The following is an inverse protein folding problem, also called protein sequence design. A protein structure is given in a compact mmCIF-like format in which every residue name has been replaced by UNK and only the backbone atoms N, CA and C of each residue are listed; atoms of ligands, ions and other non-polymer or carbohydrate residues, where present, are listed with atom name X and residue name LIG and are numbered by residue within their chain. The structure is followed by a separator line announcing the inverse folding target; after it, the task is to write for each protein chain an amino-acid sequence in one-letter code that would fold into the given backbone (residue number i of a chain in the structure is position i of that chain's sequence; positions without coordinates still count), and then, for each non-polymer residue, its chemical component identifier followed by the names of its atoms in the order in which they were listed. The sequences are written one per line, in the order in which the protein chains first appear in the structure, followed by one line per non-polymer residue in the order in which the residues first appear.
data_IF_985153659185
#
_entry.id   IF_985153659185
#
_cell.length_a   1.000
_cell.length_b   1.000
_cell.length_c   1.000
_cell.angle_alpha   90.00
_cell.angle_beta   90.00
_cell.angle_gamma   90.00
#
_symmetry.space_group_name_H-M   'P 1'
#
loop_
_entity.id
_entity.type
_entity.pdbx_description
1 polymer ?
#
# COMPACT_ATOMS: atom_id res chain seq x y z
N UNK A 1 4.70 19.87 -4.25
CA UNK A 1 6.13 19.17 -4.32
C UNK A 1 7.04 19.12 -5.45
N UNK A 2 7.77 19.42 -5.77
CA UNK A 2 8.43 19.26 -7.13
C UNK A 2 8.94 17.57 -7.53
N UNK A 3 8.48 17.62 -8.64
CA UNK A 3 8.74 16.44 -9.68
C UNK A 3 8.85 16.40 -10.75
N UNK A 4 9.79 15.40 -11.56
CA UNK A 4 9.78 15.74 -13.14
C UNK A 4 8.28 15.06 -13.77
N UNK A 5 8.21 15.94 -14.57
CA UNK A 5 7.50 15.37 -15.44
C UNK A 5 7.26 13.94 -16.11
N UNK A 6 6.12 13.05 -15.84
CA UNK A 6 6.93 12.02 -16.97
C UNK A 6 6.58 11.79 -18.41
N UNK A 7 6.20 13.07 -18.99
CA UNK A 7 6.38 13.26 -20.36
C UNK A 7 7.28 13.52 -21.29
N UNK A 8 7.40 15.04 -20.42
CA UNK A 8 8.79 15.88 -21.13
C UNK A 8 9.96 15.95 -19.94
N UNK A 9 9.92 15.22 -18.49
CA UNK A 9 11.16 15.28 -17.73
C UNK A 9 11.14 16.75 -16.75
N UNK A 10 10.44 17.87 -17.20
CA UNK A 10 10.33 18.99 -16.68
C UNK A 10 10.27 19.06 -15.68
N UNK A 11 10.72 19.71 -14.45
CA UNK A 11 10.89 19.86 -12.95
C UNK A 11 9.57 20.74 -13.34
N UNK A 12 7.99 20.35 -12.18
CA UNK A 12 7.35 21.02 -12.04
C UNK A 12 6.80 20.98 -10.39
N UNK A 13 6.21 22.03 -9.86
CA UNK A 13 4.78 21.51 -8.56
C UNK A 13 3.88 20.87 -8.87
N UNK A 14 4.50 19.38 -8.60
CA UNK A 14 3.15 18.75 -8.38
C UNK A 14 2.17 18.82 -7.22
N UNK A 15 0.71 18.92 -7.36
CA UNK A 15 -0.49 18.92 -6.29
C UNK A 15 -1.31 17.69 -6.48
N UNK A 16 -2.00 17.61 -5.58
CA UNK A 16 -2.65 16.56 -5.72
C UNK A 16 -2.62 14.88 -6.57
N UNK A 17 -1.31 14.92 -6.43
CA UNK A 17 -0.61 13.44 -7.19
C UNK A 17 -0.52 13.78 -8.79
N UNK A 18 -0.53 14.76 -9.21
CA UNK A 18 -0.61 14.74 -10.47
C UNK A 18 0.60 14.79 -11.18
N UNK A 19 1.20 14.15 -12.47
CA UNK A 19 2.52 13.57 -12.54
C UNK A 19 3.19 14.30 -14.01
N UNK A 20 1.85 15.15 -14.10
CA UNK A 20 2.44 16.28 -15.60
C UNK A 20 2.64 17.79 -15.18
N UNK A 21 3.43 18.14 -16.08
CA UNK A 21 3.64 19.21 -15.75
C UNK A 21 2.64 20.72 -16.60
N UNK A 22 1.83 19.71 -17.64
CA UNK A 22 0.68 20.59 -18.58
C UNK A 22 -0.34 20.17 -18.97
N UNK A 23 -1.22 20.48 -19.29
CA UNK A 23 -2.43 19.67 -20.02
C UNK A 23 -1.92 18.95 -21.37
N UNK A 24 -0.91 19.79 -22.06
CA UNK A 24 -0.19 19.02 -23.34
C UNK A 24 0.48 17.41 -23.00
N UNK A 25 0.97 17.60 -21.74
CA UNK A 25 2.00 16.48 -21.40
C UNK A 25 0.61 15.35 -20.72
N UNK A 26 -0.26 15.82 -20.36
CA UNK A 26 -1.66 15.03 -20.14
C UNK A 26 -2.23 14.00 -21.05
N UNK A 27 -2.53 15.11 -21.99
CA UNK A 27 -3.57 14.45 -23.56
C UNK A 27 -2.29 13.36 -23.94
N UNK A 28 -1.11 13.71 -23.85
CA UNK A 28 -0.12 12.34 -24.36
C UNK A 28 0.25 11.55 -23.96
N UNK A 29 0.28 11.59 -22.10
CA UNK A 29 -0.01 10.47 -21.40
C UNK A 29 -1.39 9.48 -21.62
N UNK A 30 -2.65 10.47 -22.21
CA UNK A 30 -4.17 9.88 -21.92
C UNK A 30 -4.23 8.80 -22.98
N UNK A 31 -3.41 9.90 -24.61
CA UNK A 31 -3.40 8.98 -25.60
C UNK A 31 -2.35 7.77 -25.44
N UNK A 32 -1.54 7.64 -24.92
CA UNK A 32 -0.51 6.41 -24.60
C UNK A 32 -1.48 5.17 -24.00
N UNK A 33 -2.08 5.79 -22.86
CA UNK A 33 -2.71 4.76 -22.30
C UNK A 33 -4.01 4.06 -22.82
N UNK A 34 -4.54 4.63 -23.80
CA UNK A 34 -5.72 4.30 -24.26
C UNK A 34 -5.44 3.17 -25.30
N UNK A 35 -4.35 3.78 -26.28
CA UNK A 35 -4.08 2.47 -27.03
C UNK A 35 -3.01 1.77 -26.83
N UNK A 36 -2.71 1.67 -25.48
CA UNK A 36 -2.21 0.47 -25.32
C UNK A 36 -3.20 0.25 -24.54
N UNK A 37 -4.23 0.28 -24.08
CA UNK A 37 -5.47 -0.17 -23.63
C UNK A 37 -6.63 -0.89 -24.85
N UNK A 38 -6.54 -0.66 -25.49
CA UNK A 38 -6.94 -1.24 -27.48
C UNK A 38 -5.88 -2.38 -28.02
N UNK A 39 -4.96 -2.27 -27.87
CA UNK A 39 -4.19 -3.02 -28.27
C UNK A 39 -3.85 -4.48 -27.19
N UNK A 40 -4.22 -4.18 -25.88
CA UNK A 40 -5.03 -5.09 -25.03
C UNK A 40 -5.88 -5.71 -24.99
N UNK A 41 -6.70 -4.98 -25.39
CA UNK A 41 -8.67 -5.70 -25.93
C UNK A 41 -8.49 -6.75 -27.59
N UNK A 42 -7.53 -5.85 -28.44
CA UNK A 42 -7.10 -6.76 -29.49
C UNK A 42 -6.24 -7.64 -29.64
N UNK A 43 -6.07 -8.06 -27.84
CA UNK A 43 -5.15 -9.36 -27.86
C UNK A 43 -3.54 -9.06 -28.23
N UNK A 44 -3.05 -8.33 -28.68
CA UNK A 44 -1.67 -7.65 -29.91
C UNK A 44 -0.76 -7.27 -28.03
N UNK A 45 -1.03 -6.32 -27.17
CA UNK A 45 -0.25 -6.71 -26.30
C UNK A 45 -0.89 -7.38 -24.53
N UNK A 46 -0.13 -8.44 -24.07
CA UNK A 46 -0.26 -8.89 -22.95
C UNK A 46 -0.04 -8.04 -21.58
N UNK A 47 -0.76 -8.43 -20.69
CA UNK A 47 -0.47 -7.56 -19.48
C UNK A 47 0.55 -8.43 -18.68
N UNK A 48 1.06 -7.75 -17.84
CA UNK A 48 2.14 -8.06 -16.88
C UNK A 48 1.55 -9.26 -15.86
N UNK A 49 1.92 -9.92 -15.41
CA UNK A 49 1.96 -10.78 -14.31
C UNK A 49 2.71 -10.74 -13.24
N UNK A 50 2.28 -11.12 -11.82
CA UNK A 50 2.74 -11.07 -10.61
C UNK A 50 2.75 -11.98 -9.65
N UNK A 51 3.30 -12.80 -9.14
CA UNK A 51 3.71 -13.87 -7.81
C UNK A 51 2.78 -13.41 -6.76
N UNK A 52 2.01 -13.74 -6.11
CA UNK A 52 1.12 -13.59 -4.81
C UNK A 52 1.99 -13.66 -3.66
N UNK A 53 2.58 -12.76 -3.20
CA UNK A 53 3.58 -13.04 -2.32
C UNK A 53 2.79 -14.13 -0.56
N UNK A 54 1.16 -14.18 -0.41
CA UNK A 54 0.95 -15.21 0.11
C UNK A 54 0.38 -16.40 -0.38
N UNK A 55 -0.35 -16.56 -1.60
CA UNK A 55 -0.53 -18.10 -2.09
C UNK A 55 0.84 -18.56 -2.78
N UNK A 56 1.52 -17.74 -3.80
CA UNK A 56 2.42 -17.83 -4.62
C UNK A 56 1.68 -18.25 -6.36
N UNK A 57 0.61 -17.69 -6.26
CA UNK A 57 -0.46 -17.64 -7.28
C UNK A 57 0.11 -17.00 -8.11
N UNK A 58 0.22 -17.23 -9.91
CA UNK A 58 0.80 -15.67 -10.67
C UNK A 58 -0.78 -15.19 -10.91
N UNK A 59 -0.95 -13.59 -11.53
CA UNK A 59 -2.10 -13.30 -11.08
C UNK A 59 -1.95 -12.43 -12.34
N UNK A 60 -2.72 -11.38 -13.28
CA UNK A 60 -2.45 -10.52 -14.46
C UNK A 60 -2.86 -8.84 -13.20
N UNK A 61 -2.02 -8.15 -14.01
CA UNK A 61 -1.88 -6.96 -12.81
C UNK A 61 -2.74 -5.99 -13.79
N UNK A 62 -3.54 -5.30 -13.64
CA UNK A 62 -4.57 -4.28 -13.80
C UNK A 62 -4.29 -2.89 -13.43
N UNK A 63 -3.65 -2.76 -11.96
CA UNK A 63 -3.10 -1.51 -11.08
C UNK A 63 -1.69 -1.87 -10.81
N UNK A 64 -0.55 -0.84 -11.36
CA UNK A 64 0.62 -1.47 -10.76
C UNK A 64 0.40 -1.58 -9.94
N UNK A 65 -0.30 -1.01 -8.56
CA UNK A 65 -0.14 -1.37 -7.00
C UNK A 65 -0.52 -2.48 -6.37
N UNK A 66 -0.97 -3.05 -7.06
CA UNK A 66 -1.75 -4.67 -6.86
C UNK A 66 -0.48 -5.58 -6.15
N UNK A 67 -0.49 -5.97 -5.45
CA UNK A 67 0.17 -6.76 -4.86
C UNK A 67 -0.77 -8.20 -4.53
N UNK A 68 -1.51 -8.22 -4.28
CA UNK A 68 -2.29 -9.47 -3.83
C UNK A 68 -3.19 -9.66 -5.06
N UNK A 69 -3.32 -11.61 -5.38
CA UNK A 69 -4.12 -11.96 -6.16
C UNK A 69 -5.66 -11.95 -6.14
N UNK A 70 -5.94 -11.90 -4.50
CA UNK A 70 -7.33 -11.88 -3.61
C UNK A 70 -7.47 -10.81 -2.60
N UNK A 71 -8.49 -9.99 -2.59
CA UNK A 71 -8.97 -10.16 -1.26
C UNK A 71 -8.74 -10.97 -0.17
N UNK A 72 -8.97 -12.19 -0.18
CA UNK A 72 -8.31 -13.20 1.04
C UNK A 72 -7.06 -13.40 1.17
N UNK A 73 -6.40 -13.12 0.27
CA UNK A 73 -4.50 -12.35 -0.06
C UNK A 73 -4.17 -11.52 0.75
N UNK A 74 -4.91 -10.31 0.22
CA UNK A 74 -5.12 -9.28 1.27
C UNK A 74 -5.31 -9.46 2.75
N UNK A 75 -6.42 -9.98 3.09
CA UNK A 75 -6.66 -9.66 4.30
C UNK A 75 -5.61 -10.75 5.02
N UNK A 76 -5.41 -11.81 4.46
CA UNK A 76 -4.13 -12.56 5.54
C UNK A 76 -3.07 -11.75 5.88
N UNK A 77 -2.36 -11.40 4.95
CA UNK A 77 -1.38 -10.66 4.75
C UNK A 77 -1.49 -9.25 6.02
N UNK A 78 -2.71 -9.04 6.17
CA UNK A 78 -3.24 -7.45 6.59
C UNK A 78 -2.98 -8.31 8.20
N UNK A 79 -3.59 -9.48 8.40
CA UNK A 79 -3.45 -10.13 9.41
C UNK A 79 -2.24 -10.25 10.05
N UNK A 80 -1.13 -11.06 9.34
CA UNK A 80 -0.21 -11.35 9.64
C UNK A 80 0.92 -9.57 10.23
N UNK A 81 0.36 -8.80 9.49
CA UNK A 81 1.06 -7.87 9.77
C UNK A 81 0.83 -6.94 11.37
N UNK A 82 -0.45 -6.83 11.23
CA UNK A 82 -1.26 -6.50 12.81
C UNK A 82 -0.26 -7.57 13.30
N UNK A 83 -0.41 -8.72 13.66
CA UNK A 83 0.20 -9.60 14.71
C UNK A 83 1.63 -9.64 15.16
N UNK A 84 2.38 -9.38 13.78
CA UNK A 84 3.61 -8.93 13.96
C UNK A 84 3.68 -7.54 15.14
N UNK A 85 3.28 -6.42 14.35
CA UNK A 85 2.82 -5.17 15.13
C UNK A 85 2.63 -5.27 16.41
N UNK A 86 2.04 -6.14 16.95
CA UNK A 86 1.05 -6.17 18.17
C UNK A 86 2.34 -6.71 18.93
N UNK A 87 2.72 -7.94 18.14
CA UNK A 87 4.08 -8.94 19.41
C UNK A 87 5.21 -8.02 19.48
N UNK A 88 5.19 -6.98 18.44
CA UNK A 88 6.50 -6.05 18.58
C UNK A 88 6.19 -5.13 19.85
N UNK A 89 5.00 -4.15 19.97
CA UNK A 89 4.40 -3.37 20.74
C UNK A 89 4.67 -4.02 22.31
N UNK A 90 4.04 -5.13 22.51
CA UNK A 90 4.23 -6.00 23.66
C UNK A 90 5.58 -6.00 23.68
N UNK A 91 6.38 -6.67 23.36
CA UNK A 91 7.74 -6.77 23.58
C UNK A 91 8.21 -5.55 23.84
N UNK A 92 8.30 -4.40 23.12
CA UNK A 92 8.70 -3.38 23.16
C UNK A 92 8.67 -2.45 24.62
N UNK A 93 7.48 -2.88 25.31
CA UNK A 93 6.99 -1.96 26.39
C UNK A 93 6.45 -3.24 27.21
N UNK A 94 7.26 -4.03 27.19
CA UNK A 94 6.82 -5.08 28.50
C UNK A 94 7.30 -4.68 29.93
N UNK A 95 8.06 -4.03 30.40
CA UNK A 95 8.34 -3.30 31.47
C UNK A 95 7.19 -2.41 31.53
N UNK A 96 7.22 -1.33 31.34
CA UNK A 96 5.65 -0.44 31.11
C UNK A 96 4.03 -0.85 31.66
N UNK A 97 4.11 -2.07 30.64
CA UNK A 97 3.04 -2.66 31.07
C UNK A 97 2.61 -3.61 32.52
N UNK A 98 3.74 -4.28 32.89
CA UNK A 98 4.03 -4.90 34.15
C UNK A 98 3.73 -3.85 35.10
N UNK A 99 4.57 -2.94 34.90
CA UNK A 99 4.37 -1.41 36.17
C UNK A 99 3.32 -0.84 36.35
N UNK A 100 2.31 -1.16 34.97
CA UNK A 100 0.95 -0.07 34.72
C UNK A 100 -0.10 -0.83 35.69
N UNK A 101 0.37 -2.52 35.29
CA UNK A 101 -0.60 -3.48 35.82
C UNK A 101 -0.14 -3.12 37.22
N UNK A 102 0.61 -3.34 37.71
CA UNK A 102 0.90 -3.56 39.13
C UNK A 102 0.44 -2.63 39.99
N UNK A 103 0.45 -1.45 39.23
CA UNK A 103 -0.18 0.23 39.98
C UNK A 103 -1.57 0.09 40.14
N UNK A 104 -2.20 -0.39 38.47
CA UNK A 104 -3.78 -0.52 38.72
C UNK A 104 -4.43 -1.48 40.50
N UNK A 105 -3.40 -2.54 40.24
CA UNK A 105 -4.00 -3.35 41.19
C UNK A 105 -4.09 -2.98 42.64
N UNK A 106 -2.79 -1.86 42.81
CA UNK A 106 -2.91 -1.34 44.20
C UNK A 106 -3.63 -0.19 44.48
N UNK A 107 -4.01 0.43 43.10
CA UNK A 107 -5.74 1.38 43.11
C UNK A 107 -6.23 0.21 43.79
N UNK A 108 -6.70 -0.35 43.05
CA UNK A 108 -7.90 -1.14 43.33
C UNK A 108 -7.99 -1.88 45.10
N UNK A 109 -6.96 -2.15 45.33
CA UNK A 109 -7.39 -2.56 46.26
C UNK A 109 -7.11 -1.30 47.71
N UNK A 110 -6.72 -0.32 47.49
CA UNK A 110 -7.16 0.92 48.21
C UNK A 110 -7.99 1.71 47.83
N UNK A 111 -9.28 1.39 47.27
CA UNK A 111 -10.84 1.76 46.79
C UNK A 111 -11.54 1.14 46.97
N UNK A 112 -11.19 -0.43 47.69
CA UNK A 112 -12.05 -1.11 48.26
C UNK A 112 -12.11 -1.37 50.12
N UNK A 113 -11.20 -0.45 50.62
CA UNK A 113 -11.08 0.10 51.77
C UNK A 113 -11.44 1.08 52.20
#
# INVERSE_FOLDING_TARGET
MIKNCVVCGKKFNSKNGIITCSDMCYEIRNKERLEKNELIRQNKLKREYKKCPVCGKKFEINKSHLVYCSAECREVATKDKKKKYFKNYYSENRDKIIENNSMNQIKRVKSNV
#
